data_IF_742207776379
#
_entry.id   IF_742207776379
#
_cell.length_a   1.000
_cell.length_b   1.000
_cell.length_c   1.000
_cell.angle_alpha   90.00
_cell.angle_beta   90.00
_cell.angle_gamma   90.00
#
_symmetry.space_group_name_H-M   'P 1'
#
loop_
_entity.id
_entity.type
_entity.pdbx_description
1 polymer ?
#
# COMPACT_ATOMS: atom_id res chain seq x y z
N UNK A 1 -13.20 -22.98 9.59
CA UNK A 1 -12.64 -22.67 8.70
C UNK A 1 -10.73 -23.37 8.32
N UNK A 2 -9.98 -24.06 9.43
CA UNK A 2 -9.05 -24.79 9.15
C UNK A 2 -9.07 -26.18 8.25
N UNK A 3 -10.42 -26.93 8.75
CA UNK A 3 -10.71 -28.25 7.45
C UNK A 3 -11.02 -28.05 6.63
N UNK A 4 -11.36 -26.59 6.34
CA UNK A 4 -11.69 -26.42 4.72
C UNK A 4 -10.62 -26.37 3.79
N UNK A 5 -9.47 -25.31 4.30
CA UNK A 5 -8.18 -25.01 3.95
C UNK A 5 -7.11 -26.36 4.37
N UNK A 6 -7.23 -27.29 4.93
CA UNK A 6 -6.99 -28.54 4.93
C UNK A 6 -7.19 -29.49 3.13
N UNK A 7 -9.03 -29.70 3.57
CA UNK A 7 -9.58 -30.31 2.19
C UNK A 7 -9.10 -29.89 1.48
N UNK A 8 -9.22 -28.42 0.97
CA UNK A 8 -8.81 -27.05 -0.15
C UNK A 8 -7.01 -28.25 -0.59
N UNK A 9 -6.26 -28.09 0.28
CA UNK A 9 -4.87 -29.08 0.24
C UNK A 9 -4.53 -30.14 -0.67
N UNK A 10 -5.81 -30.91 -0.01
CA UNK A 10 -5.34 -32.26 0.03
C UNK A 10 -6.47 -32.17 -1.37
N UNK A 11 -7.41 -31.57 -1.60
CA UNK A 11 -7.89 -31.48 -3.04
C UNK A 11 -7.04 -31.08 -3.90
N UNK A 12 -5.91 -30.14 -4.04
CA UNK A 12 -5.23 -29.31 -5.02
C UNK A 12 -3.84 -30.86 -5.38
N UNK A 13 -3.51 -31.52 -4.30
CA UNK A 13 -2.71 -32.32 -4.16
C UNK A 13 -3.37 -33.90 -4.80
N UNK A 14 -4.32 -33.99 -4.59
CA UNK A 14 -5.08 -35.25 -5.54
C UNK A 14 -5.16 -34.84 -6.91
N UNK A 15 -5.62 -33.94 -6.98
CA UNK A 15 -5.50 -33.00 -8.84
C UNK A 15 -4.23 -33.08 -9.42
N UNK A 16 -3.16 -32.58 -9.08
CA UNK A 16 -1.98 -32.63 -9.17
C UNK A 16 -1.77 -33.85 -9.26
N UNK A 17 -1.62 -34.99 -8.22
CA UNK A 17 -1.22 -35.95 -8.43
C UNK A 17 -1.75 -37.24 -9.25
N UNK A 18 -3.14 -37.42 -9.93
CA UNK A 18 -4.25 -37.83 -10.16
C UNK A 18 -3.56 -37.08 -11.89
N UNK A 19 -3.27 -36.16 -11.98
CA UNK A 19 -3.25 -35.15 -13.30
C UNK A 19 -2.01 -35.73 -13.55
N UNK A 20 -0.53 -36.63 -12.64
CA UNK A 20 0.62 -36.58 -12.86
C UNK A 20 0.75 -37.75 -13.18
N UNK A 21 -0.31 -38.86 -12.39
CA UNK A 21 -0.76 -40.06 -13.04
C UNK A 21 -1.16 -40.51 -14.15
N UNK A 22 -2.30 -39.81 -14.68
CA UNK A 22 -2.74 -39.57 -15.54
C UNK A 22 -2.00 -39.56 -17.12
N UNK A 23 -1.37 -38.19 -16.43
CA UNK A 23 0.11 -37.63 -17.76
C UNK A 23 1.19 -38.45 -17.75
N UNK A 24 1.56 -39.48 -17.66
CA UNK A 24 2.94 -39.74 -17.59
C UNK A 24 3.53 -40.47 -18.82
N UNK A 25 2.78 -39.88 -19.91
CA UNK A 25 3.47 -40.03 -21.59
C UNK A 25 4.64 -39.26 -20.86
N UNK A 26 5.81 -39.63 -22.08
CA UNK A 26 7.00 -39.27 -22.70
C UNK A 26 6.51 -37.65 -23.62
N UNK A 27 6.66 -37.16 -22.95
CA UNK A 27 6.93 -35.50 -23.83
C UNK A 27 8.40 -35.29 -24.43
N UNK A 28 7.89 -35.14 -25.77
CA UNK A 28 9.71 -34.68 -26.51
C UNK A 28 9.73 -33.14 -26.62
N UNK A 29 10.42 -32.25 -25.95
CA UNK A 29 10.58 -30.79 -26.03
C UNK A 29 11.65 -30.49 -27.17
N UNK A 30 11.21 -29.74 -28.50
CA UNK A 30 12.02 -29.83 -29.46
C UNK A 30 13.15 -28.43 -29.42
N UNK A 31 13.94 -28.56 -28.69
CA UNK A 31 14.45 -27.23 -28.62
C UNK A 31 15.23 -26.68 -30.14
N UNK A 32 15.68 -25.90 -29.94
CA UNK A 32 16.88 -25.18 -31.25
C UNK A 32 17.71 -26.07 -31.40
N UNK A 33 18.54 -26.19 -33.10
CA UNK A 33 19.44 -27.25 -33.61
C UNK A 33 19.53 -28.37 -33.02
N UNK A 34 18.19 -29.04 -33.22
CA UNK A 34 17.87 -30.65 -33.54
C UNK A 34 18.08 -31.01 -31.94
N UNK A 35 18.02 -30.21 -31.07
CA UNK A 35 18.56 -30.71 -29.62
C UNK A 35 16.75 -30.69 -29.05
N UNK A 36 16.88 -32.41 -28.82
CA UNK A 36 15.27 -33.21 -28.08
C UNK A 36 15.16 -33.05 -26.94
N UNK A 37 14.96 -32.70 -25.74
CA UNK A 37 14.60 -33.25 -24.59
C UNK A 37 13.27 -33.74 -24.38
N UNK A 38 13.31 -35.26 -23.83
CA UNK A 38 12.17 -36.44 -23.29
C UNK A 38 12.27 -36.29 -21.73
N UNK A 39 10.94 -36.44 -21.13
CA UNK A 39 10.52 -36.18 -20.22
C UNK A 39 9.14 -36.48 -19.83
N UNK A 40 8.29 -36.88 -18.87
CA UNK A 40 7.23 -36.98 -18.65
C UNK A 40 6.23 -35.69 -18.43
N UNK A 41 5.57 -35.40 -19.22
CA UNK A 41 4.80 -34.45 -19.99
C UNK A 41 4.26 -33.86 -18.74
N UNK A 42 4.03 -34.60 -17.61
CA UNK A 42 3.42 -33.20 -16.13
C UNK A 42 4.15 -32.25 -15.93
N UNK A 43 5.53 -32.79 -16.00
CA UNK A 43 7.17 -31.84 -15.74
C UNK A 43 6.88 -30.80 -16.60
N UNK A 44 6.41 -30.81 -17.56
CA UNK A 44 6.67 -29.86 -19.02
C UNK A 44 5.74 -28.88 -18.69
N UNK A 45 4.79 -29.12 -18.20
CA UNK A 45 3.43 -28.69 -18.31
C UNK A 45 3.70 -27.70 -17.00
N UNK A 46 3.86 -28.02 -16.03
CA UNK A 46 4.46 -28.00 -14.59
C UNK A 46 5.32 -26.86 -14.53
N UNK A 47 6.22 -27.21 -15.09
CA UNK A 47 7.30 -26.08 -15.27
C UNK A 47 6.75 -25.02 -16.24
N UNK A 48 6.39 -25.07 -16.92
CA UNK A 48 5.81 -23.96 -17.83
C UNK A 48 5.00 -22.90 -17.17
N UNK A 49 4.20 -23.59 -16.55
CA UNK A 49 2.75 -22.90 -15.47
C UNK A 49 3.78 -21.77 -14.71
N UNK A 50 4.56 -22.39 -14.17
CA UNK A 50 5.63 -21.93 -12.81
C UNK A 50 6.32 -20.54 -13.24
N UNK A 51 6.92 -21.10 -14.35
CA UNK A 51 7.56 -20.13 -14.87
C UNK A 51 6.98 -19.16 -15.66
N UNK A 52 5.81 -19.18 -16.35
CA UNK A 52 4.71 -18.16 -16.84
C UNK A 52 3.90 -17.52 -15.06
N UNK A 53 3.72 -18.07 -14.56
CA UNK A 53 3.11 -17.42 -12.56
C UNK A 53 4.30 -16.49 -12.28
N UNK A 54 5.70 -17.06 -12.31
CA UNK A 54 6.90 -16.08 -12.10
C UNK A 54 6.84 -14.65 -12.97
N UNK A 55 6.71 -14.95 -14.17
CA UNK A 55 6.91 -13.90 -15.13
C UNK A 55 5.41 -12.80 -15.03
N UNK A 56 4.64 -13.35 -14.99
CA UNK A 56 3.31 -12.62 -14.62
C UNK A 56 3.21 -12.12 -13.25
N UNK A 57 3.81 -12.40 -12.47
CA UNK A 57 3.81 -11.86 -10.71
C UNK A 57 4.75 -10.70 -10.90
N UNK A 58 6.09 -10.50 -11.74
CA UNK A 58 6.86 -9.62 -12.13
C UNK A 58 6.30 -8.80 -12.71
N UNK A 59 5.71 -8.96 -13.85
CA UNK A 59 5.10 -7.76 -14.77
C UNK A 59 3.80 -7.86 -13.83
N UNK A 60 3.24 -7.94 -12.95
CA UNK A 60 2.46 -7.09 -12.41
C UNK A 60 2.89 -5.92 -11.21
N UNK A 61 4.46 -6.48 -10.42
CA UNK A 61 5.34 -5.65 -9.67
C UNK A 61 5.08 -4.45 -9.92
N UNK A 62 5.88 -3.63 -11.31
CA UNK A 62 6.04 -2.19 -11.70
C UNK A 62 4.95 -1.48 -11.10
N UNK A 63 3.86 -1.54 -11.23
CA UNK A 63 2.51 -1.52 -10.98
C UNK A 63 2.08 -0.74 -9.97
N UNK A 64 2.62 -1.52 -8.95
CA UNK A 64 1.60 -1.91 -7.24
C UNK A 64 2.68 -1.23 -6.79
N UNK A 65 4.04 -0.77 -7.20
CA UNK A 65 5.14 0.41 -6.43
C UNK A 65 4.40 1.36 -6.98
N UNK A 66 4.15 2.10 -8.09
CA UNK A 66 3.65 3.42 -8.12
C UNK A 66 2.37 3.75 -7.42
N UNK A 67 1.67 3.06 -7.25
CA UNK A 67 0.78 2.97 -6.65
C UNK A 67 0.68 3.48 -4.92
N UNK A 68 1.66 2.16 -4.29
CA UNK A 68 2.03 2.45 -3.13
C UNK A 68 2.52 3.91 -2.82
N UNK A 69 3.35 4.53 -3.74
CA UNK A 69 4.06 5.90 -3.45
C UNK A 69 2.72 7.25 -3.61
N UNK A 70 1.98 7.25 -4.25
CA UNK A 70 0.59 7.71 -4.42
C UNK A 70 -0.30 7.59 -3.31
N UNK A 71 -0.36 6.64 -2.49
CA UNK A 71 -1.00 6.13 -1.31
C UNK A 71 -0.49 7.04 -0.14
N UNK A 72 1.10 6.94 -0.36
CA UNK A 72 2.08 7.74 0.78
C UNK A 72 1.64 9.46 0.54
N UNK A 73 1.75 9.73 -0.13
CA UNK A 73 1.53 11.19 -0.56
C UNK A 73 0.38 11.55 -0.45
N UNK A 74 -0.71 11.16 -0.40
CA UNK A 74 -2.01 11.49 0.16
C UNK A 74 -2.40 11.82 1.84
N UNK A 75 -0.95 11.93 2.30
CA UNK A 75 -0.51 11.59 3.97
C UNK A 75 -0.13 12.68 4.17
N UNK A 76 -0.12 13.62 3.43
CA UNK A 76 0.90 14.72 4.04
C UNK A 76 -0.38 15.49 4.51
N UNK A 77 -0.48 16.07 5.98
CA UNK A 77 -1.32 16.39 6.80
C UNK A 77 -1.39 18.27 6.37
N UNK A 78 -2.37 18.68 5.75
CA UNK A 78 -2.29 19.95 5.78
C UNK A 78 -1.60 20.76 7.16
N UNK A 79 -1.15 21.15 6.83
CA UNK A 79 -0.13 21.80 7.96
C UNK A 79 -1.33 22.66 8.90
N UNK A 80 -2.22 23.07 10.10
CA UNK A 80 -2.96 23.76 10.76
C UNK A 80 -2.01 25.24 10.32
N UNK A 81 -3.39 26.27 9.83
CA UNK A 81 -2.56 27.68 10.02
C UNK A 81 -2.04 27.86 11.69
N UNK A 82 -1.26 29.09 11.32
CA UNK A 82 -1.12 29.41 12.55
C UNK A 82 -1.91 30.17 13.49
N UNK A 83 -2.14 29.41 14.63
CA UNK A 83 -3.10 30.52 15.46
C UNK A 83 -2.68 32.01 15.98
N UNK A 84 -3.31 32.98 15.30
CA UNK A 84 -3.35 34.22 15.68
C UNK A 84 -3.01 34.34 17.21
N UNK A 85 -1.60 34.55 17.83
CA UNK A 85 -1.87 34.32 19.45
C UNK A 85 -2.65 35.94 19.78
N UNK A 86 -4.09 35.97 19.94
CA UNK A 86 -4.58 37.18 21.08
C UNK A 86 -3.47 36.97 22.66
N UNK A 87 -3.54 38.46 22.56
CA UNK A 87 -2.71 38.60 23.73
C UNK A 87 -3.52 39.00 24.42
N UNK A 88 -3.98 38.44 25.91
CA UNK A 88 -4.46 38.99 27.04
C UNK A 88 -3.42 39.42 27.90
N UNK A 89 -4.08 40.82 28.90
CA UNK A 89 -3.50 40.95 29.87
C UNK A 89 -1.96 41.63 30.47
N UNK A 90 -1.83 42.45 30.95
CA UNK A 90 -1.85 43.14 31.98
C UNK A 90 -0.54 44.26 31.89
N UNK A 91 -1.31 45.64 32.33
CA UNK A 91 -1.48 46.21 34.22
C UNK A 91 0.24 47.29 33.83
N UNK A 92 1.11 48.16 34.04
CA UNK A 92 1.44 48.92 34.50
C UNK A 92 1.06 50.27 35.01
N UNK A 93 0.44 50.34 35.94
CA UNK A 93 -0.26 51.35 37.15
C UNK A 93 0.96 52.54 36.88
N UNK A 94 0.62 53.84 36.70
CA UNK A 94 1.39 54.68 37.29
C UNK A 94 0.52 55.99 37.53
N UNK A 95 -0.41 56.11 38.30
CA UNK A 95 -0.42 57.85 38.56
C UNK A 95 0.45 57.86 39.81
N UNK A 96 0.35 59.55 40.36
CA UNK A 96 -0.43 60.27 40.06
C UNK A 96 -0.16 61.87 39.69
N UNK A 97 -0.93 63.25 39.79
CA UNK A 97 -0.47 64.00 40.10
C UNK A 97 -1.20 65.50 39.11
N UNK A 98 -2.24 66.20 40.07
CA UNK A 98 -2.42 67.46 39.76
C UNK A 98 -3.77 67.79 38.74
N UNK A 99 -4.87 67.57 39.55
CA UNK A 99 -5.78 68.86 38.84
C UNK A 99 -5.65 70.02 39.68
N UNK A 100 -5.68 71.03 39.18
CA UNK A 100 -6.48 71.85 39.61
C UNK A 100 -7.45 72.20 38.85
N UNK A 101 -8.75 72.25 39.00
CA UNK A 101 -10.25 73.48 38.97
C UNK A 101 -9.91 74.70 38.18
N UNK A 102 -10.67 74.70 37.58
CA UNK A 102 -11.43 76.23 36.95
C UNK A 102 -12.70 76.07 36.00
N UNK A 103 -14.02 75.95 36.92
CA UNK A 103 -14.85 76.60 36.53
C UNK A 103 -15.04 76.68 34.61
N UNK A 104 -16.28 76.52 34.49
CA UNK A 104 -17.51 77.34 33.66
C UNK A 104 -18.66 76.75 33.33
N UNK A 105 -19.74 77.01 34.14
CA UNK A 105 -21.04 76.76 33.95
C UNK A 105 -21.60 77.29 32.20
N UNK A 106 -23.11 77.10 32.31
CA UNK A 106 -23.90 77.39 31.47
C UNK A 106 -23.93 76.27 30.64
N UNK A 107 -24.90 75.46 30.00
CA UNK A 107 -26.12 75.38 30.88
C UNK A 107 -27.24 76.84 29.90
N UNK A 108 -28.18 76.52 28.83
CA UNK A 108 -28.87 76.44 28.45
C UNK A 108 -29.42 75.39 27.49
#
# INVERSE_FOLDING_TARGET
MKYLLWLLKAAIFFTLFAFALNNQHEATVHFFFGTSWRGPLVLVVLAAFAAGLVVGALGMLPGWWRHRTAAAALRQPVSAPPASADTPAASVAAAPLAEPSAARRHGL
#
